data_IF_596962770649
#
_entry.id   IF_596962770649
#
_cell.length_a   1.000
_cell.length_b   1.000
_cell.length_c   1.000
_cell.angle_alpha   90.00
_cell.angle_beta   90.00
_cell.angle_gamma   90.00
#
_symmetry.space_group_name_H-M   'P 1'
#
loop_
_entity.id
_entity.type
_entity.pdbx_description
1 polymer ?
#
# COMPACT_ATOMS: atom_id res chain seq x y z
N UNK A 1 13.05 -47.62 -20.47
CA UNK A 1 11.60 -48.07 -21.13
C UNK A 1 11.67 -46.70 -21.73
N UNK A 2 12.34 -46.95 -23.12
CA UNK A 2 12.54 -45.97 -24.19
C UNK A 2 10.91 -45.50 -24.71
N UNK A 3 10.06 -44.97 -24.75
CA UNK A 3 9.13 -44.59 -25.34
C UNK A 3 9.39 -43.50 -26.75
N UNK A 4 10.38 -44.06 -27.66
CA UNK A 4 10.32 -43.43 -29.19
C UNK A 4 8.80 -42.87 -29.54
N UNK A 5 8.71 -41.80 -29.87
CA UNK A 5 7.89 -41.20 -30.48
C UNK A 5 6.32 -41.58 -30.45
N UNK A 6 6.21 -42.04 -29.33
CA UNK A 6 4.99 -42.61 -29.02
C UNK A 6 4.29 -41.71 -27.56
N UNK A 7 2.98 -41.16 -27.80
CA UNK A 7 2.24 -40.29 -26.66
C UNK A 7 1.59 -41.44 -25.35
N UNK A 8 2.09 -40.75 -24.11
CA UNK A 8 1.70 -41.95 -23.28
C UNK A 8 0.07 -41.43 -23.24
N UNK A 9 -0.63 -41.92 -23.66
CA UNK A 9 -2.13 -41.88 -23.74
C UNK A 9 -2.76 -42.83 -22.80
N UNK A 10 -3.74 -42.39 -21.59
CA UNK A 10 -4.27 -43.57 -20.74
C UNK A 10 -5.10 -42.63 -19.72
N UNK A 11 -5.95 -43.23 -19.33
CA UNK A 11 -7.38 -43.03 -18.76
C UNK A 11 -6.84 -43.00 -17.11
N UNK A 12 -5.21 -43.10 -16.53
CA UNK A 12 -4.95 -43.28 -15.05
C UNK A 12 -3.54 -42.33 -14.80
N UNK A 13 -2.94 -42.98 -13.38
CA UNK A 13 -2.53 -42.10 -12.64
C UNK A 13 -0.62 -42.75 -13.18
N UNK A 14 0.00 -41.63 -13.78
CA UNK A 14 1.31 -42.15 -14.11
C UNK A 14 2.09 -41.85 -13.10
N UNK A 15 2.73 -43.21 -12.36
CA UNK A 15 3.91 -42.69 -11.16
C UNK A 15 4.98 -42.97 -11.75
N UNK A 16 5.65 -41.94 -10.84
CA UNK A 16 7.42 -41.64 -11.30
C UNK A 16 8.05 -41.22 -10.34
N UNK A 17 9.03 -42.71 -10.43
CA UNK A 17 10.11 -42.04 -9.25
C UNK A 17 11.21 -41.25 -9.54
N UNK A 18 11.39 -40.56 -9.30
CA UNK A 18 12.65 -39.58 -9.81
C UNK A 18 12.47 -38.21 -10.81
N UNK A 19 13.12 -37.65 -11.67
CA UNK A 19 13.57 -36.70 -12.28
C UNK A 19 12.56 -36.91 -13.32
N UNK A 20 11.74 -35.86 -14.07
CA UNK A 20 10.88 -35.65 -15.15
C UNK A 20 11.89 -34.13 -15.96
N UNK A 21 12.33 -34.42 -16.88
CA UNK A 21 13.10 -33.48 -18.56
C UNK A 21 12.22 -33.95 -18.89
N UNK A 22 11.88 -32.49 -19.52
CA UNK A 22 10.69 -31.98 -20.53
C UNK A 22 11.72 -30.92 -21.97
N UNK A 23 12.30 -31.11 -22.89
CA UNK A 23 12.32 -30.19 -23.56
C UNK A 23 11.60 -29.98 -24.51
N UNK A 24 10.87 -28.89 -24.59
CA UNK A 24 9.78 -27.99 -24.69
C UNK A 24 8.87 -27.82 -23.80
N UNK A 25 7.74 -27.14 -24.21
CA UNK A 25 6.31 -26.78 -23.61
C UNK A 25 5.64 -28.19 -22.99
N UNK A 26 5.74 -28.00 -21.43
CA UNK A 26 4.13 -28.91 -20.46
C UNK A 26 2.85 -28.50 -19.96
N UNK A 27 2.19 -28.96 -20.38
CA UNK A 27 1.00 -28.48 -20.42
C UNK A 27 0.07 -29.28 -19.37
N UNK A 28 -0.34 -28.57 -18.45
CA UNK A 28 -1.24 -29.37 -17.18
C UNK A 28 -2.77 -28.75 -17.42
N UNK A 29 -3.78 -29.46 -17.84
CA UNK A 29 -5.17 -29.34 -18.33
C UNK A 29 -5.93 -28.73 -16.78
N UNK A 30 -5.76 -29.64 -15.91
CA UNK A 30 -6.07 -29.48 -14.47
C UNK A 30 -4.84 -28.31 -13.46
N UNK A 31 -5.25 -29.13 -12.25
CA UNK A 31 -4.34 -28.62 -10.94
C UNK A 31 -2.60 -28.99 -11.29
N UNK A 32 -1.66 -28.51 -11.06
CA UNK A 32 -0.22 -28.62 -10.55
C UNK A 32 -0.28 -29.22 -9.13
N UNK A 33 0.36 -29.87 -8.54
CA UNK A 33 0.46 -30.11 -7.31
C UNK A 33 1.87 -30.26 -6.72
N UNK A 34 2.29 -29.25 -6.16
CA UNK A 34 3.71 -29.59 -5.85
C UNK A 34 4.01 -29.73 -4.59
N UNK A 35 4.81 -30.23 -3.78
CA UNK A 35 4.73 -30.56 -2.21
C UNK A 35 6.01 -29.98 -1.97
N UNK A 36 6.70 -29.43 -2.90
CA UNK A 36 8.03 -28.75 -2.56
C UNK A 36 8.31 -27.66 -2.94
N UNK A 37 9.96 -27.33 -3.22
CA UNK A 37 9.70 -26.27 -4.01
C UNK A 37 9.37 -26.03 -4.93
N UNK A 38 9.24 -24.97 -5.64
CA UNK A 38 9.08 -24.75 -7.19
C UNK A 38 9.69 -23.72 -7.31
N UNK A 39 10.87 -23.70 -8.46
CA UNK A 39 11.94 -23.11 -8.68
C UNK A 39 11.52 -23.10 -9.88
N UNK A 40 11.41 -21.35 -10.36
CA UNK A 40 11.26 -21.05 -11.95
C UNK A 40 12.47 -19.81 -12.48
N UNK A 41 13.67 -20.29 -13.22
CA UNK A 41 14.27 -19.52 -13.71
C UNK A 41 14.07 -17.89 -14.56
N UNK A 42 12.91 -18.08 -15.46
CA UNK A 42 12.31 -17.20 -16.08
C UNK A 42 11.31 -16.59 -14.93
N UNK A 43 10.14 -15.85 -16.29
CA UNK A 43 9.44 -14.82 -16.16
C UNK A 43 7.86 -16.01 -15.84
N UNK A 44 7.55 -16.16 -14.70
CA UNK A 44 5.95 -16.51 -14.44
C UNK A 44 4.79 -15.81 -14.52
N UNK A 45 4.15 -15.77 -15.40
CA UNK A 45 2.72 -15.06 -15.60
C UNK A 45 1.55 -15.44 -14.86
N UNK A 46 1.06 -14.76 -14.28
CA UNK A 46 -0.59 -15.06 -14.19
C UNK A 46 -1.65 -14.29 -14.76
N UNK A 47 -2.12 -15.33 -15.71
CA UNK A 47 -2.91 -14.78 -16.65
C UNK A 47 -4.29 -14.47 -15.69
N UNK A 48 -5.14 -13.44 -15.55
CA UNK A 48 -6.89 -12.83 -15.78
C UNK A 48 -7.38 -12.62 -16.46
N UNK A 49 -8.48 -12.47 -16.37
CA UNK A 49 -9.23 -12.20 -16.99
C UNK A 49 -9.89 -11.07 -18.21
N UNK A 50 -8.77 -10.01 -17.04
CA UNK A 50 -9.34 -8.61 -17.58
C UNK A 50 -7.60 -8.26 -17.40
N UNK A 51 -6.79 -8.56 -16.63
CA UNK A 51 -5.58 -7.84 -16.50
C UNK A 51 -4.95 -9.38 -15.54
N UNK A 52 -3.38 -9.01 -15.52
CA UNK A 52 -2.44 -10.25 -15.22
C UNK A 52 -1.76 -9.49 -14.16
N UNK A 53 -0.83 -10.55 -13.70
CA UNK A 53 0.15 -10.42 -12.57
C UNK A 53 1.54 -10.73 -13.24
N UNK A 54 2.77 -10.64 -13.28
CA UNK A 54 4.07 -11.47 -13.53
C UNK A 54 4.87 -11.21 -12.36
N UNK A 55 5.93 -12.49 -12.51
CA UNK A 55 7.15 -12.10 -11.83
C UNK A 55 7.90 -12.07 -12.99
N UNK A 56 8.51 -10.70 -12.86
CA UNK A 56 10.15 -10.43 -13.98
C UNK A 56 11.02 -10.65 -14.03
N UNK A 57 11.47 -12.01 -14.46
CA UNK A 57 13.22 -12.33 -14.03
C UNK A 57 13.77 -11.51 -14.14
N UNK A 58 14.03 -10.85 -15.25
CA UNK A 58 15.16 -9.71 -15.53
C UNK A 58 15.10 -8.41 -14.69
N UNK A 59 13.98 -8.22 -14.55
CA UNK A 59 14.40 -6.72 -12.95
C UNK A 59 14.32 -7.33 -11.74
N UNK A 60 13.90 -8.37 -11.67
CA UNK A 60 13.27 -9.36 -10.09
C UNK A 60 12.39 -8.58 -9.56
N UNK A 61 11.49 -8.37 -10.07
CA UNK A 61 9.82 -7.60 -9.80
C UNK A 61 8.57 -8.46 -9.76
N UNK A 62 7.91 -8.34 -8.93
CA UNK A 62 5.99 -8.68 -9.08
C UNK A 62 5.59 -7.68 -9.55
N UNK A 63 5.28 -7.91 -11.02
CA UNK A 63 4.44 -6.80 -11.45
C UNK A 63 2.94 -7.20 -11.47
N UNK A 64 2.29 -6.18 -10.91
CA UNK A 64 0.64 -6.29 -10.81
C UNK A 64 0.60 -5.45 -11.81
N UNK A 65 0.00 -5.41 -13.00
CA UNK A 65 -0.43 -4.48 -14.32
C UNK A 65 -1.97 -3.43 -13.58
N UNK A 66 -2.36 -2.98 -14.62
CA UNK A 66 -3.02 -1.86 -14.27
C UNK A 66 -4.81 -2.56 -13.38
N UNK A 67 -5.09 -1.99 -12.55
CA UNK A 67 -6.27 -2.75 -12.39
C UNK A 67 -6.64 -4.37 -11.86
N UNK A 68 -5.09 -4.85 -11.58
CA UNK A 68 -4.77 -5.55 -10.85
C UNK A 68 -4.60 -5.63 -9.27
N UNK A 69 -5.16 -6.16 -7.99
CA UNK A 69 -5.30 -6.27 -7.13
C UNK A 69 -4.71 -7.10 -5.93
N UNK A 70 -3.91 -6.38 -5.29
CA UNK A 70 -3.32 -7.10 -4.71
C UNK A 70 -4.38 -7.04 -3.24
N UNK A 71 -5.19 -8.40 -2.88
CA UNK A 71 -6.23 -7.84 -2.23
C UNK A 71 -5.80 -9.20 -0.55
N UNK A 72 -5.92 -8.71 0.59
CA UNK A 72 -5.99 -9.33 1.46
C UNK A 72 -7.64 -9.62 2.37
N UNK A 73 -6.99 -10.56 3.03
CA UNK A 73 -8.48 -11.01 4.09
C UNK A 73 -9.94 -11.78 2.97
N UNK A 74 -10.74 -12.14 3.40
CA UNK A 74 -12.07 -12.93 2.85
C UNK A 74 -12.66 -12.35 2.19
N UNK A 75 -12.88 -10.74 2.22
CA UNK A 75 -13.85 -10.27 1.92
C UNK A 75 -13.38 -8.42 0.99
N UNK A 76 -12.30 -9.23 0.66
CA UNK A 76 -11.17 -7.90 -0.05
C UNK A 76 -11.33 -6.91 1.13
N UNK A 77 -10.88 -7.18 2.90
CA UNK A 77 -10.79 -6.53 3.70
C UNK A 77 -9.74 -5.17 3.35
N UNK A 78 -9.06 -5.69 2.94
CA UNK A 78 -7.92 -4.17 2.47
C UNK A 78 -7.05 -4.85 0.84
N UNK A 79 -7.16 -3.72 0.21
CA UNK A 79 -6.21 -3.92 -1.08
C UNK A 79 -5.18 -2.84 -1.71
N UNK A 80 -4.69 -3.12 -2.11
CA UNK A 80 -3.43 -2.17 -3.04
C UNK A 80 -3.36 -2.48 -4.62
N UNK A 81 -3.59 -1.01 -5.49
CA UNK A 81 -3.80 -1.52 -6.95
C UNK A 81 -3.30 0.11 -6.92
N UNK A 82 -2.87 -0.27 -8.77
CA UNK A 82 -2.60 1.27 -9.97
C UNK A 82 -4.17 1.05 -10.63
N UNK A 83 -4.66 2.32 -10.41
CA UNK A 83 -5.72 2.27 -11.46
C UNK A 83 -5.45 3.12 -12.45
N UNK A 84 -4.83 3.04 -13.41
CA UNK A 84 -3.83 3.68 -14.31
C UNK A 84 -3.45 5.49 -14.16
N UNK A 85 -4.25 6.30 -13.41
CA UNK A 85 -4.05 7.39 -12.79
C UNK A 85 -3.27 7.53 -11.60
N UNK A 86 -3.93 6.72 -10.76
CA UNK A 86 -4.25 6.42 -9.03
C UNK A 86 -3.63 5.65 -8.56
N UNK A 87 -2.47 5.14 -8.02
CA UNK A 87 -2.51 4.12 -6.54
C UNK A 87 -3.33 4.62 -5.60
N UNK A 88 -4.16 3.18 -5.07
CA UNK A 88 -4.76 2.99 -3.97
C UNK A 88 -4.23 2.61 -3.14
N UNK A 89 -4.20 2.75 -2.26
CA UNK A 89 -4.62 1.75 -0.50
C UNK A 89 -6.05 2.16 0.21
N UNK A 90 -6.70 1.31 0.10
CA UNK A 90 -8.13 0.69 0.70
C UNK A 90 -8.15 -0.19 1.68
N UNK A 91 -8.44 0.43 2.78
CA UNK A 91 -9.19 -0.37 4.15
C UNK A 91 -10.75 -0.68 3.85
N UNK A 92 -11.76 -1.78 4.16
CA UNK A 92 -12.87 -1.82 3.97
C UNK A 92 -13.68 -1.82 5.34
N UNK A 93 -12.70 -1.97 6.31
CA UNK A 93 -13.50 -2.32 7.57
C UNK A 93 -11.99 -2.39 8.89
N UNK A 94 -12.47 -1.65 9.87
CA UNK A 94 -11.53 -1.73 11.17
C UNK A 94 -10.66 -0.36 10.80
N UNK A 95 -9.68 -0.23 11.65
CA UNK A 95 -8.72 0.68 11.48
C UNK A 95 -7.28 0.27 10.12
N UNK A 96 -6.94 1.47 9.69
CA UNK A 96 -5.51 1.22 8.75
C UNK A 96 -4.39 1.39 10.00
N UNK A 97 -3.84 0.21 10.65
CA UNK A 97 -2.93 0.82 11.32
C UNK A 97 -1.12 0.72 10.54
N UNK A 98 -0.54 1.98 10.44
CA UNK A 98 0.64 2.23 10.12
C UNK A 98 1.65 1.73 11.44
N UNK A 99 2.73 1.24 11.18
CA UNK A 99 3.14 1.36 12.47
C UNK A 99 4.96 1.32 11.93
N UNK A 100 5.67 2.13 13.01
CA UNK A 100 6.95 2.90 12.70
C UNK A 100 7.32 3.49 13.74
N UNK A 101 8.62 3.01 14.11
CA UNK A 101 9.21 4.54 14.99
C UNK A 101 9.60 5.78 14.14
N UNK A 102 9.75 5.54 12.75
CA UNK A 102 9.02 7.28 11.95
C UNK A 102 8.69 6.89 10.94
N UNK A 103 7.15 7.40 10.35
CA UNK A 103 6.79 7.62 9.93
C UNK A 103 6.44 9.01 8.64
N UNK A 104 6.95 8.78 7.57
CA UNK A 104 7.05 9.89 6.36
C UNK A 104 6.15 9.94 5.08
N UNK A 105 5.44 10.59 4.55
CA UNK A 105 4.21 11.23 3.64
C UNK A 105 5.54 12.33 3.12
N UNK A 106 5.80 11.69 1.96
CA UNK A 106 7.22 12.47 0.94
C UNK A 106 6.84 12.79 -0.75
N UNK A 107 7.43 13.01 -1.20
CA UNK A 107 7.52 13.38 -2.53
C UNK A 107 8.45 12.44 -3.08
N UNK A 108 8.34 11.46 -4.59
CA UNK A 108 8.44 10.54 -5.03
C UNK A 108 10.42 10.47 -4.87
N UNK A 109 10.82 11.23 -4.84
CA UNK A 109 12.52 11.72 -4.48
C UNK A 109 12.72 11.64 -3.72
N UNK A 110 12.18 11.62 -2.35
CA UNK A 110 12.23 12.13 -1.00
C UNK A 110 13.08 13.55 -0.49
N UNK A 111 12.55 14.64 -1.65
CA UNK A 111 13.49 15.92 -2.02
C UNK A 111 12.80 16.82 -0.27
N UNK A 112 11.24 16.36 -0.66
CA UNK A 112 10.26 16.98 0.56
C UNK A 112 9.23 16.37 0.93
N UNK A 113 9.36 16.55 2.73
CA UNK A 113 8.60 15.56 3.48
C UNK A 113 7.34 17.02 3.96
N UNK A 114 6.01 15.90 3.64
CA UNK A 114 4.52 16.81 4.23
C UNK A 114 4.55 16.40 5.14
N UNK A 115 4.40 15.34 5.74
CA UNK A 115 4.25 15.17 6.98
C UNK A 115 5.55 14.10 7.60
N UNK A 116 5.96 14.16 8.74
CA UNK A 116 6.99 13.32 9.76
C UNK A 116 5.96 13.39 10.96
N UNK A 117 5.76 11.89 11.45
CA UNK A 117 5.70 11.58 12.77
C UNK A 117 6.66 10.63 13.14
N UNK A 118 7.84 10.71 14.42
CA UNK A 118 8.43 10.60 15.03
C UNK A 118 8.16 10.14 16.56
N UNK A 119 8.67 8.70 16.93
CA UNK A 119 8.39 8.06 18.40
C UNK A 119 8.94 8.61 19.22
N UNK A 120 8.31 9.32 20.35
CA UNK A 120 8.38 9.93 21.47
C UNK A 120 8.72 11.26 21.12
N UNK A 121 8.79 12.09 19.90
CA UNK A 121 8.71 12.91 19.47
C UNK A 121 7.87 13.83 18.96
N UNK A 122 8.27 14.95 17.98
CA UNK A 122 6.54 15.65 17.06
C UNK A 122 6.00 14.89 16.49
N UNK A 123 5.06 15.44 16.04
CA UNK A 123 4.32 15.31 14.40
C UNK A 123 4.45 16.49 14.09
N UNK A 124 5.25 16.41 12.53
CA UNK A 124 5.39 18.15 11.90
C UNK A 124 4.77 17.99 10.67
N UNK A 125 4.45 18.93 10.06
CA UNK A 125 3.76 18.80 8.88
C UNK A 125 3.97 20.61 8.43
N UNK A 126 4.37 19.96 7.00
CA UNK A 126 5.90 21.12 6.33
C UNK A 126 4.73 21.30 5.35
N UNK A 127 5.54 22.80 4.55
CA UNK A 127 5.05 23.20 3.20
C UNK A 127 6.28 24.03 2.74
N UNK A 128 6.63 23.14 1.49
CA UNK A 128 7.76 23.66 0.85
C UNK A 128 9.21 23.37 1.55
N UNK A 129 9.12 22.46 2.32
CA UNK A 129 10.30 22.08 3.53
C UNK A 129 10.69 22.87 4.63
N UNK A 130 9.26 23.74 4.87
CA UNK A 130 9.21 24.30 6.08
C UNK A 130 8.35 24.04 6.75
N UNK A 131 8.73 23.94 8.22
CA UNK A 131 7.49 23.49 9.26
C UNK A 131 6.63 24.44 9.76
N UNK A 132 5.75 24.03 9.29
CA UNK A 132 4.14 24.93 9.42
C UNK A 132 3.34 24.47 10.67
N UNK A 133 3.30 23.53 11.22
CA UNK A 133 3.00 22.70 12.94
C UNK A 133 3.89 21.66 13.17
N UNK A 134 3.98 22.17 14.36
CA UNK A 134 4.66 21.26 15.03
C UNK A 134 3.64 20.89 16.30
N UNK A 135 3.96 19.60 16.98
CA UNK A 135 3.42 18.88 18.30
C UNK A 135 4.66 19.09 19.14
N UNK A 136 4.27 19.68 20.42
CA UNK A 136 5.29 19.80 21.33
C UNK A 136 4.88 19.24 22.70
N UNK A 137 5.94 18.70 23.56
CA UNK A 137 5.41 18.45 25.29
C UNK A 137 3.90 19.41 25.84
N UNK A 138 3.92 20.20 25.55
CA UNK A 138 2.59 21.39 26.38
C UNK A 138 2.11 21.64 25.04
N UNK A 139 1.67 21.73 23.83
CA UNK A 139 1.19 21.82 23.22
C UNK A 139 1.14 21.79 21.62
N UNK A 140 0.93 22.58 20.81
CA UNK A 140 1.33 23.30 19.57
C UNK A 140 1.70 24.32 19.05
N UNK A 141 2.77 24.21 18.01
CA UNK A 141 3.72 25.09 17.52
C UNK A 141 3.05 25.96 16.13
N UNK A 142 2.62 26.38 15.96
CA UNK A 142 2.31 26.84 14.52
C UNK A 142 3.41 28.16 13.89
N UNK A 143 3.85 27.71 12.66
CA UNK A 143 5.27 29.10 12.03
C UNK A 143 4.45 29.74 11.50
N UNK A 144 4.33 30.92 11.46
CA UNK A 144 3.52 31.49 10.56
C UNK A 144 2.16 32.04 11.05
N UNK A 145 1.02 32.55 10.00
CA UNK A 145 -0.04 33.22 10.32
C UNK A 145 -1.59 31.89 10.80
N UNK A 146 -2.16 31.81 12.05
CA UNK A 146 -3.10 30.89 11.48
C UNK A 146 -4.42 31.50 11.77
N UNK A 147 -5.18 31.58 10.24
CA UNK A 147 -6.67 31.78 10.08
C UNK A 147 -7.48 30.75 10.39
N UNK A 148 -8.54 31.69 11.35
CA UNK A 148 -9.57 30.96 12.32
C UNK A 148 -10.53 31.36 11.57
N UNK A 149 -11.65 30.38 10.22
CA UNK A 149 -13.18 31.15 10.36
C UNK A 149 -13.01 32.16 8.99
N UNK A 150 -13.99 32.34 8.29
CA UNK A 150 -14.62 33.65 7.98
C UNK A 150 -16.09 33.95 8.25
N UNK A 151 -16.51 33.70 9.25
CA UNK A 151 -17.82 33.67 9.82
C UNK A 151 -17.74 34.98 11.30
N UNK A 152 -18.47 35.57 11.41
CA UNK A 152 -18.66 36.57 12.83
C UNK A 152 -18.74 35.41 13.91
N UNK A 153 -19.24 34.15 13.57
CA UNK A 153 -19.31 33.20 14.72
C UNK A 153 -17.98 32.08 14.89
N UNK A 154 -17.31 32.32 14.10
CA UNK A 154 -15.61 31.83 14.10
C UNK A 154 -14.75 32.70 14.98
N UNK A 155 -13.99 31.55 15.94
CA UNK A 155 -12.81 32.59 16.66
C UNK A 155 -12.33 31.52 17.33
N UNK A 156 -11.45 32.14 18.37
CA UNK A 156 -10.01 31.09 19.00
C UNK A 156 -11.05 30.62 20.41
N UNK A 157 -11.19 29.93 20.80
CA UNK A 157 -12.17 29.49 22.18
C UNK A 157 -11.12 29.18 23.29
N UNK A 158 -10.93 30.07 24.40
CA UNK A 158 -9.91 29.73 25.70
C UNK A 158 -10.86 29.03 26.58
N UNK A 159 -10.60 27.51 26.98
CA UNK A 159 -11.61 27.07 28.40
C UNK A 159 -10.71 27.91 29.22
N UNK A 160 -11.47 28.27 30.81
CA UNK A 160 -10.61 28.57 32.03
C UNK A 160 -10.49 27.49 32.55
N UNK A 161 -9.81 27.50 33.63
CA UNK A 161 -9.86 26.13 34.21
C UNK A 161 -11.33 25.75 35.37
N UNK A 162 -12.04 26.72 35.42
CA UNK A 162 -13.77 26.33 35.78
C UNK A 162 -14.16 25.59 35.00
N UNK A 163 -14.31 25.68 33.21
CA UNK A 163 -15.28 25.29 32.18
C UNK A 163 -15.58 26.40 32.01
N UNK A 164 -15.10 27.66 32.17
CA UNK A 164 -16.05 28.70 31.43
C UNK A 164 -14.85 28.98 30.12
N UNK A 165 -15.74 29.14 29.11
CA UNK A 165 -15.22 29.13 27.47
C UNK A 165 -15.57 30.38 27.04
N UNK A 166 -14.20 31.10 26.78
CA UNK A 166 -14.11 32.53 26.14
C UNK A 166 -13.87 32.88 24.52
N UNK A 167 -14.82 33.37 23.75
CA UNK A 167 -14.24 33.31 22.46
C UNK A 167 -13.82 34.87 22.31
N UNK A 168 -12.67 34.48 21.22
CA UNK A 168 -12.08 35.89 20.47
C UNK A 168 -12.52 35.49 19.35
N UNK A 169 -12.92 36.78 18.82
CA UNK A 169 -13.82 37.27 17.43
C UNK A 169 -12.58 38.59 16.70
N UNK A 170 -12.81 38.71 15.72
CA UNK A 170 -12.50 40.11 15.23
C UNK A 170 -14.03 40.56 14.61
N UNK A 171 -14.35 41.43 14.60
CA UNK A 171 -15.86 41.94 14.38
C UNK A 171 -15.14 42.83 13.08
N UNK A 172 -16.63 43.06 12.09
CA UNK A 172 -15.79 43.95 10.51
C UNK A 172 -15.80 45.47 10.70
N UNK A 173 -16.00 45.74 11.72
CA UNK A 173 -16.01 47.33 12.02
C UNK A 173 -14.68 47.89 12.86
N UNK A 174 -13.81 46.92 12.53
CA UNK A 174 -12.00 47.36 12.76
C UNK A 174 -11.64 46.84 14.33
#
# INVERSE_FOLDING_TARGET
LELNSKDITGTGNITHTGNITTTGNSSVSGTLGVQGVTTVEEDVIFTGANTNARWDHSTSDLKLFDNTRLEFGSNKDFEIWHGGSHTFMKNSGGDLRIRGDVIKLQREDSSETYIECNVNNAVQIFHNGTEKFTTTSTGVTITGDAKVGTSQSAGVILTSPNGTEYRIVVADDG
#
